data_IF_999887302403
#
_entry.id   IF_999887302403
#
_cell.length_a   1.000
_cell.length_b   1.000
_cell.length_c   1.000
_cell.angle_alpha   90.00
_cell.angle_beta   90.00
_cell.angle_gamma   90.00
#
_symmetry.space_group_name_H-M   'P 1'
#
loop_
_entity.id
_entity.type
_entity.pdbx_description
1 polymer ?
#
# COMPACT_ATOMS: atom_id res chain seq x y z
N UNK A 1 132.21 88.62 -64.99
CA UNK A 1 132.32 88.46 -63.43
C UNK A 1 131.48 89.28 -62.42
N UNK A 2 129.93 89.71 -63.22
CA UNK A 2 129.43 89.81 -62.37
C UNK A 2 128.46 88.76 -62.27
N UNK A 3 128.15 87.88 -62.75
CA UNK A 3 127.90 86.20 -62.66
C UNK A 3 128.50 85.40 -61.57
N UNK A 4 129.66 85.93 -60.84
CA UNK A 4 129.83 85.34 -59.87
C UNK A 4 129.89 85.67 -58.81
N UNK A 5 129.43 87.33 -58.73
CA UNK A 5 129.20 88.29 -57.29
C UNK A 5 127.84 88.29 -57.37
N UNK A 6 126.66 88.15 -58.63
CA UNK A 6 124.97 87.89 -58.38
C UNK A 6 125.23 86.58 -57.92
N UNK A 7 125.73 85.35 -58.23
CA UNK A 7 125.94 84.51 -57.28
C UNK A 7 126.06 84.27 -56.02
N UNK A 8 127.44 85.11 -55.35
CA UNK A 8 127.60 85.36 -54.08
C UNK A 8 126.72 85.96 -53.10
N UNK A 9 125.87 86.96 -53.84
CA UNK A 9 125.05 87.59 -53.43
C UNK A 9 123.68 86.86 -53.24
N UNK A 10 123.32 86.37 -53.74
CA UNK A 10 122.21 85.31 -53.83
C UNK A 10 122.81 84.03 -52.59
N UNK A 11 124.10 83.49 -53.14
CA UNK A 11 124.46 82.10 -51.46
C UNK A 11 124.48 83.38 -50.50
N UNK A 12 124.59 84.63 -49.71
CA UNK A 12 124.61 85.67 -48.55
C UNK A 12 122.95 85.69 -48.53
N UNK A 13 122.05 86.16 -49.42
CA UNK A 13 120.67 86.57 -49.14
C UNK A 13 120.41 85.16 -48.93
N UNK A 14 120.66 83.80 -49.36
CA UNK A 14 120.11 82.43 -49.49
C UNK A 14 120.50 82.32 -47.87
N UNK A 15 121.90 82.01 -47.41
CA UNK A 15 122.42 82.19 -46.01
C UNK A 15 121.61 82.66 -44.70
N UNK A 16 121.24 84.40 -45.21
CA UNK A 16 120.67 84.84 -44.08
C UNK A 16 119.35 84.33 -43.85
N UNK A 17 118.60 83.94 -44.74
CA UNK A 17 116.94 83.63 -45.05
C UNK A 17 117.15 82.06 -44.13
N UNK A 18 118.41 81.47 -44.47
CA UNK A 18 117.97 80.16 -43.72
C UNK A 18 118.62 80.37 -42.16
N UNK A 19 119.21 81.39 -41.76
CA UNK A 19 119.65 81.47 -40.30
C UNK A 19 117.95 81.67 -39.70
N UNK A 20 117.34 83.14 -40.23
CA UNK A 20 116.23 83.47 -39.71
C UNK A 20 114.87 83.01 -40.31
N UNK A 21 115.18 81.62 -40.88
CA UNK A 21 114.12 80.47 -40.31
C UNK A 21 114.44 79.34 -39.70
N UNK A 22 115.89 79.37 -39.16
CA UNK A 22 116.49 78.20 -37.91
C UNK A 22 115.83 79.24 -36.44
N UNK A 23 116.19 80.56 -36.75
CA UNK A 23 115.87 81.48 -35.76
C UNK A 23 114.20 81.50 -35.00
N UNK A 24 113.50 81.31 -36.52
CA UNK A 24 111.85 81.28 -35.76
C UNK A 24 111.19 79.82 -35.63
N UNK A 25 112.50 78.72 -36.06
CA UNK A 25 112.01 77.15 -35.93
C UNK A 25 112.31 77.10 -34.31
N UNK A 26 113.66 77.36 -33.91
CA UNK A 26 114.21 77.27 -32.90
C UNK A 26 113.27 78.10 -31.68
N UNK A 27 112.55 79.14 -32.10
CA UNK A 27 111.32 80.15 -31.08
C UNK A 27 110.49 79.38 -30.97
N UNK A 28 109.58 79.00 -32.16
CA UNK A 28 108.40 78.40 -32.12
C UNK A 28 108.73 76.78 -31.09
N UNK A 29 109.90 76.13 -31.33
CA UNK A 29 110.12 75.23 -30.79
C UNK A 29 110.76 75.58 -29.23
N UNK A 30 110.62 76.66 -28.75
CA UNK A 30 111.19 76.82 -27.15
C UNK A 30 112.66 76.08 -26.97
N UNK A 31 113.16 75.86 -28.36
CA UNK A 31 114.97 75.97 -28.04
C UNK A 31 115.51 76.71 -27.50
N UNK A 32 115.60 77.98 -27.62
CA UNK A 32 116.38 78.91 -26.44
C UNK A 32 117.75 79.40 -27.71
N UNK A 33 118.39 80.63 -27.43
CA UNK A 33 118.92 80.99 -28.11
C UNK A 33 120.55 80.11 -28.10
N UNK A 34 120.70 79.53 -29.32
CA UNK A 34 121.74 78.27 -29.88
C UNK A 34 122.24 79.21 -31.00
N UNK A 35 124.15 78.57 -30.77
CA UNK A 35 124.86 78.89 -31.94
C UNK A 35 124.21 77.82 -33.20
N UNK A 36 124.29 78.88 -34.43
CA UNK A 36 123.89 78.02 -35.85
C UNK A 36 123.95 76.20 -36.10
N UNK A 37 125.07 76.14 -35.42
CA UNK A 37 125.24 74.53 -35.77
C UNK A 37 124.78 73.86 -34.83
N UNK A 38 124.59 74.05 -33.35
CA UNK A 38 124.01 73.30 -32.01
C UNK A 38 122.62 73.80 -32.42
N UNK A 39 121.95 74.89 -32.58
CA UNK A 39 120.51 75.06 -33.44
C UNK A 39 120.53 73.95 -34.34
N UNK A 40 120.92 73.59 -34.98
CA UNK A 40 120.69 72.67 -36.47
C UNK A 40 120.63 71.02 -35.67
N UNK A 41 121.49 70.75 -34.52
CA UNK A 41 121.81 69.21 -34.10
C UNK A 41 119.99 69.18 -33.16
N UNK A 42 120.35 70.38 -31.94
CA UNK A 42 118.95 70.40 -31.48
C UNK A 42 117.37 70.47 -31.92
N UNK A 43 117.46 71.50 -33.43
CA UNK A 43 116.50 70.97 -34.11
C UNK A 43 116.05 69.56 -34.71
N UNK A 44 117.32 68.78 -35.07
CA UNK A 44 117.11 67.81 -35.71
C UNK A 44 116.72 66.73 -34.52
N UNK A 45 117.24 66.47 -33.27
CA UNK A 45 116.57 65.83 -32.36
C UNK A 45 115.29 66.08 -31.70
N UNK A 46 114.94 67.06 -31.33
CA UNK A 46 113.34 67.74 -31.65
C UNK A 46 112.30 67.70 -32.52
N UNK A 47 112.97 67.48 -33.59
CA UNK A 47 111.84 66.94 -34.62
C UNK A 47 111.61 65.65 -34.88
N UNK A 48 112.83 64.96 -34.83
CA UNK A 48 112.70 63.11 -34.52
C UNK A 48 111.88 63.09 -33.16
N UNK A 49 111.71 64.05 -31.98
CA UNK A 49 110.88 63.46 -31.26
C UNK A 49 109.66 63.96 -31.55
N UNK A 50 109.34 64.85 -31.97
CA UNK A 50 107.89 65.34 -32.07
C UNK A 50 107.47 64.36 -33.26
N UNK A 51 108.27 63.64 -34.27
CA UNK A 51 107.73 62.81 -35.50
C UNK A 51 107.22 61.56 -34.70
N UNK A 52 108.12 60.76 -33.54
CA UNK A 52 108.05 59.96 -32.88
C UNK A 52 106.80 60.07 -32.00
N UNK A 53 106.13 61.38 -31.71
CA UNK A 53 105.07 61.52 -30.52
C UNK A 53 104.02 61.74 -31.59
N UNK A 54 103.96 62.06 -32.34
CA UNK A 54 102.99 62.39 -33.76
C UNK A 54 102.54 60.89 -33.88
N UNK A 55 103.75 60.01 -34.13
CA UNK A 55 103.85 58.79 -34.53
C UNK A 55 102.52 58.20 -33.24
N UNK A 56 103.04 58.23 -31.91
CA UNK A 56 102.46 57.63 -31.11
C UNK A 56 101.19 57.80 -30.79
N UNK A 57 100.96 58.82 -30.86
CA UNK A 57 99.51 59.66 -30.51
C UNK A 57 98.38 58.98 -31.87
N UNK A 58 99.07 59.51 -33.11
CA UNK A 58 98.56 58.69 -34.32
C UNK A 58 98.24 56.97 -33.93
N UNK A 59 98.85 56.49 -33.31
CA UNK A 59 98.62 54.98 -32.78
C UNK A 59 97.99 54.99 -31.70
N UNK A 60 97.95 56.13 -30.77
CA UNK A 60 96.98 55.73 -29.98
C UNK A 60 95.18 56.64 -30.23
N UNK A 61 95.24 57.23 -31.21
CA UNK A 61 93.78 57.90 -31.86
C UNK A 61 93.45 56.71 -32.70
N UNK A 62 94.21 55.24 -33.42
CA UNK A 62 93.49 54.44 -34.18
C UNK A 62 92.87 53.33 -32.87
N UNK A 63 94.18 53.26 -32.25
CA UNK A 63 93.39 51.95 -30.69
C UNK A 63 92.22 52.36 -30.13
N UNK A 64 92.17 53.85 -29.66
CA UNK A 64 90.80 54.47 -28.77
C UNK A 64 89.47 54.60 -30.08
N UNK A 65 90.26 54.75 -31.53
CA UNK A 65 88.63 54.45 -32.23
C UNK A 65 88.49 53.01 -32.61
N UNK A 66 89.25 52.08 -32.87
CA UNK A 66 89.03 50.80 -32.40
C UNK A 66 88.22 50.51 -31.73
N UNK A 67 88.66 50.69 -30.37
CA UNK A 67 87.88 50.31 -28.88
C UNK A 67 86.65 51.23 -28.49
N UNK A 68 86.61 52.42 -29.53
CA UNK A 68 84.70 52.63 -29.40
C UNK A 68 84.49 52.03 -30.35
N UNK A 69 84.63 51.64 -31.71
CA UNK A 69 83.76 51.17 -32.39
C UNK A 69 83.52 49.63 -32.37
N UNK A 70 84.23 48.79 -31.31
CA UNK A 70 83.86 47.59 -30.77
C UNK A 70 82.68 47.80 -29.57
N UNK A 71 82.91 48.78 -29.09
CA UNK A 71 81.89 49.61 -27.68
C UNK A 71 80.74 49.51 -28.14
N UNK A 72 80.49 50.32 -29.40
CA UNK A 72 79.57 50.51 -30.07
C UNK A 72 78.62 49.46 -30.40
N UNK A 73 79.17 48.53 -31.20
CA UNK A 73 78.53 47.35 -31.88
C UNK A 73 78.78 46.59 -30.87
N UNK A 74 79.04 46.10 -29.32
CA UNK A 74 78.49 45.66 -28.28
C UNK A 74 77.15 46.03 -27.51
N UNK A 75 77.38 47.13 -27.58
CA UNK A 75 76.24 47.88 -26.98
C UNK A 75 75.30 47.94 -27.94
N UNK A 76 75.28 48.19 -29.29
CA UNK A 76 73.99 47.65 -30.21
C UNK A 76 73.68 46.00 -30.53
N UNK A 77 74.42 45.36 -29.53
CA UNK A 77 73.78 43.83 -29.84
C UNK A 77 72.99 43.71 -28.76
N UNK A 78 73.78 44.44 -27.12
CA UNK A 78 72.76 44.64 -26.06
C UNK A 78 71.51 44.80 -26.30
N UNK A 79 71.24 46.39 -27.22
CA UNK A 79 70.47 46.95 -27.19
C UNK A 79 69.35 45.83 -27.75
N UNK A 80 69.63 45.22 -28.95
CA UNK A 80 68.77 44.57 -29.51
C UNK A 80 69.02 43.31 -28.37
N UNK A 81 69.10 42.50 -27.68
CA UNK A 81 68.99 41.63 -26.75
C UNK A 81 68.33 41.88 -26.04
N UNK A 82 67.63 43.00 -25.34
CA UNK A 82 66.86 44.12 -24.37
C UNK A 82 65.78 43.93 -25.30
N UNK A 83 65.94 44.56 -26.63
CA UNK A 83 64.41 44.73 -27.10
C UNK A 83 63.90 43.36 -27.61
N UNK A 84 64.74 42.21 -28.13
CA UNK A 84 64.48 40.91 -27.95
C UNK A 84 63.09 40.30 -26.34
N UNK A 85 64.23 40.37 -25.32
CA UNK A 85 63.94 40.32 -24.11
C UNK A 85 62.84 40.72 -23.54
N UNK A 86 62.80 42.45 -23.84
CA UNK A 86 60.93 42.75 -23.46
C UNK A 86 60.40 42.45 -24.47
N UNK A 87 59.66 41.81 -25.89
CA UNK A 87 58.74 41.47 -26.42
C UNK A 87 58.89 40.02 -25.48
N UNK A 88 60.02 39.11 -25.79
CA UNK A 88 59.25 37.48 -24.94
C UNK A 88 58.59 37.91 -23.78
N UNK A 89 59.05 39.00 -22.76
CA UNK A 89 58.15 39.32 -21.34
C UNK A 89 56.84 39.46 -21.51
N UNK A 90 56.63 40.49 -22.36
CA UNK A 90 55.32 40.90 -23.14
C UNK A 90 53.71 40.00 -23.61
N UNK A 91 54.93 38.82 -24.39
CA UNK A 91 54.38 38.17 -25.18
C UNK A 91 53.52 36.70 -23.79
N UNK A 92 55.07 36.50 -22.77
CA UNK A 92 54.49 35.62 -21.87
C UNK A 92 53.52 36.09 -20.76
N UNK A 93 53.43 37.87 -20.41
CA UNK A 93 52.58 38.13 -19.72
C UNK A 93 51.40 38.48 -20.20
N UNK A 94 50.81 38.11 -21.44
CA UNK A 94 49.60 38.00 -22.06
C UNK A 94 49.10 36.40 -21.64
N UNK A 95 50.25 35.17 -22.19
CA UNK A 95 49.78 34.37 -22.08
C UNK A 95 49.73 33.83 -20.64
N UNK A 96 50.00 34.34 -19.50
CA UNK A 96 49.91 34.21 -18.03
C UNK A 96 48.44 34.65 -17.83
N UNK A 97 48.06 35.88 -18.38
CA UNK A 97 47.04 36.52 -18.33
C UNK A 97 45.49 35.92 -19.20
N UNK A 98 45.99 34.85 -19.86
CA UNK A 98 44.97 34.24 -20.53
C UNK A 98 44.98 32.81 -19.53
N UNK A 99 45.64 32.77 -18.99
CA UNK A 99 45.68 31.03 -18.71
C UNK A 99 45.17 31.41 -17.16
N UNK A 100 45.14 32.82 -16.71
CA UNK A 100 44.83 32.96 -15.22
C UNK A 100 43.19 33.20 -15.44
N UNK A 101 42.85 33.44 -16.84
CA UNK A 101 41.29 33.59 -17.06
C UNK A 101 40.78 32.53 -17.44
N UNK A 102 41.61 31.67 -18.07
CA UNK A 102 41.18 30.43 -18.06
C UNK A 102 40.97 29.06 -16.75
N UNK A 103 41.81 29.91 -15.58
CA UNK A 103 41.65 28.89 -14.43
C UNK A 103 40.53 29.42 -13.57
N UNK A 104 39.84 30.94 -13.35
CA UNK A 104 38.66 31.52 -13.08
C UNK A 104 37.27 30.73 -13.77
N UNK A 105 37.57 30.57 -15.15
CA UNK A 105 36.40 30.31 -15.83
C UNK A 105 36.38 28.73 -15.14
N UNK A 106 37.33 27.57 -15.14
CA UNK A 106 37.40 26.23 -14.47
C UNK A 106 36.98 26.63 -12.87
N UNK A 107 37.67 27.15 -12.45
CA UNK A 107 37.08 27.37 -10.61
C UNK A 107 35.40 27.77 -10.86
N UNK A 108 35.05 28.51 -11.42
CA UNK A 108 33.41 28.89 -11.56
C UNK A 108 32.77 27.61 -12.07
N UNK A 109 33.16 27.30 -13.37
CA UNK A 109 32.18 25.72 -14.01
C UNK A 109 32.33 24.24 -12.47
N UNK A 110 33.79 24.60 -12.01
CA UNK A 110 33.63 23.36 -10.44
C UNK A 110 32.82 23.97 -9.93
N UNK A 111 32.65 24.99 -9.34
CA UNK A 111 31.27 25.48 -7.93
C UNK A 111 30.05 25.13 -8.68
N UNK A 112 29.97 25.16 -9.89
CA UNK A 112 28.36 24.83 -10.72
C UNK A 112 28.69 23.44 -10.76
N UNK A 113 29.31 22.87 -10.88
CA UNK A 113 29.16 21.33 -10.91
C UNK A 113 28.95 20.24 -9.37
N UNK A 114 29.78 21.47 -8.69
CA UNK A 114 29.64 20.79 -7.21
C UNK A 114 28.09 21.07 -6.71
N UNK A 115 27.67 22.38 -6.81
CA UNK A 115 26.05 22.89 -6.56
C UNK A 115 25.13 21.55 -7.30
N UNK A 116 25.09 21.18 -8.71
CA UNK A 116 24.71 20.85 -9.42
C UNK A 116 24.58 19.08 -8.85
N UNK A 117 26.21 18.26 -8.78
CA UNK A 117 26.03 17.37 -7.83
C UNK A 117 25.31 17.28 -6.34
N UNK A 118 25.41 18.26 -5.60
CA UNK A 118 24.93 18.20 -4.39
C UNK A 118 23.30 18.08 -4.56
N UNK A 119 22.46 18.85 -5.64
CA UNK A 119 21.01 18.72 -6.17
C UNK A 119 20.69 17.49 -6.46
N UNK A 120 21.48 16.62 -6.79
CA UNK A 120 21.19 15.36 -7.49
C UNK A 120 21.17 14.27 -6.25
N UNK A 121 22.35 14.45 -5.66
CA UNK A 121 22.63 13.56 -4.49
C UNK A 121 21.16 13.40 -3.37
N UNK A 122 20.59 14.86 -3.05
CA UNK A 122 19.26 15.00 -2.41
C UNK A 122 18.27 14.95 -3.25
N UNK A 123 18.20 14.70 -4.17
CA UNK A 123 17.29 13.83 -5.44
C UNK A 123 17.10 12.39 -5.06
N UNK A 124 18.30 12.03 -4.94
CA UNK A 124 18.73 10.15 -4.93
C UNK A 124 18.11 10.05 -3.45
N UNK A 125 18.17 10.94 -2.46
CA UNK A 125 18.63 10.65 -1.79
C UNK A 125 16.44 10.69 -0.92
N UNK A 126 15.98 11.46 -1.36
CA UNK A 126 14.41 11.78 -1.57
C UNK A 126 13.50 10.40 -2.03
N UNK A 127 14.29 10.39 -3.57
CA UNK A 127 13.62 9.17 -4.46
C UNK A 127 13.89 7.49 -3.57
N UNK A 128 15.09 7.35 -2.77
CA UNK A 128 15.28 6.35 -1.84
C UNK A 128 14.54 6.41 -0.41
N UNK A 129 14.09 7.13 -0.27
CA UNK A 129 13.32 7.53 0.80
C UNK A 129 11.70 7.10 0.36
N UNK A 130 11.13 7.94 -0.67
CA UNK A 130 10.15 7.24 -1.03
C UNK A 130 9.77 6.03 -1.44
N UNK A 131 10.82 5.44 -2.37
CA UNK A 131 10.30 3.92 -2.41
C UNK A 131 10.19 3.26 -1.25
N UNK A 132 11.57 3.60 -0.04
CA UNK A 132 10.86 3.22 1.34
C UNK A 132 9.87 3.07 1.82
N UNK A 133 9.48 4.23 1.27
CA UNK A 133 7.80 4.40 2.16
C UNK A 133 6.79 3.82 1.24
N UNK A 134 6.95 3.26 -0.05
CA UNK A 134 5.98 2.84 -1.09
C UNK A 134 6.64 1.00 -0.71
N UNK A 135 7.27 0.62 -0.72
CA UNK A 135 7.54 -0.63 -0.05
C UNK A 135 7.25 -1.08 1.08
N UNK A 136 7.25 -0.20 1.87
CA UNK A 136 6.41 -0.39 3.70
C UNK A 136 5.01 -0.57 2.98
N UNK A 137 4.12 0.99 2.83
CA UNK A 137 2.73 0.70 2.14
C UNK A 137 2.36 -0.56 1.31
N UNK A 138 2.79 -1.25 0.63
CA UNK A 138 3.01 -2.25 -0.41
C UNK A 138 2.75 -3.55 0.26
N UNK A 139 4.17 -3.57 1.41
CA UNK A 139 3.97 -4.76 2.39
C UNK A 139 2.59 -4.79 3.30
N UNK A 140 2.47 -3.89 3.51
CA UNK A 140 1.35 -3.93 4.57
C UNK A 140 0.10 -3.92 4.15
N UNK A 141 -0.57 -3.59 2.80
CA UNK A 141 -1.12 -3.71 2.03
C UNK A 141 -1.44 -5.70 1.57
N UNK A 142 -0.10 -5.80 1.21
CA UNK A 142 0.22 -7.47 0.83
C UNK A 142 -0.52 -8.20 2.21
N UNK A 143 0.07 -7.71 3.69
CA UNK A 143 -0.30 -8.35 4.64
C UNK A 143 -1.88 -8.78 4.79
N UNK A 144 -2.65 -7.20 4.70
CA UNK A 144 -3.91 -7.31 4.46
C UNK A 144 -4.88 -8.27 3.72
N UNK A 145 -4.15 -8.17 2.18
CA UNK A 145 -4.88 -9.03 0.70
C UNK A 145 -4.77 -10.50 1.50
N UNK A 146 -3.44 -10.95 2.36
CA UNK A 146 -3.87 -12.51 3.00
C UNK A 146 -4.50 -12.77 3.97
N UNK A 147 -5.04 -12.12 4.79
CA UNK A 147 -5.64 -11.91 6.07
C UNK A 147 -7.12 -11.78 5.63
N UNK A 148 -7.53 -10.80 4.22
CA UNK A 148 -8.79 -11.15 3.60
C UNK A 148 -8.99 -12.68 3.02
N UNK A 149 -7.59 -13.08 2.07
CA UNK A 149 -8.23 -14.08 1.52
C UNK A 149 -8.56 -15.42 2.51
N UNK A 150 -7.56 -15.73 3.75
CA UNK A 150 -7.97 -16.24 4.74
C UNK A 150 -9.29 -16.02 4.96
N UNK A 151 -9.83 -14.66 5.69
CA UNK A 151 -11.74 -14.63 5.90
C UNK A 151 -12.35 -14.96 4.75
N UNK A 152 -11.99 -14.76 3.54
CA UNK A 152 -12.95 -15.52 2.59
C UNK A 152 -13.21 -16.97 2.60
N UNK A 153 -11.84 -17.31 2.54
CA UNK A 153 -11.74 -18.80 2.53
C UNK A 153 -13.08 -19.86 3.87
N UNK A 154 -12.27 -19.52 5.12
CA UNK A 154 -13.66 -19.17 6.14
C UNK A 154 -14.83 -19.37 5.77
N UNK A 155 -14.97 -17.83 5.27
CA UNK A 155 -17.07 -17.77 5.17
C UNK A 155 -17.04 -18.70 4.17
N UNK A 156 -16.50 -18.76 2.92
CA UNK A 156 -16.54 -20.17 2.07
C UNK A 156 -17.01 -21.49 2.89
N UNK A 157 -16.05 -21.77 3.32
CA UNK A 157 -16.21 -23.26 4.25
C UNK A 157 -17.46 -23.18 5.16
N UNK A 158 -17.61 -22.35 5.76
CA UNK A 158 -18.58 -22.06 6.85
C UNK A 158 -19.92 -21.82 6.04
N UNK A 159 -20.13 -20.90 4.87
CA UNK A 159 -21.41 -20.91 3.68
C UNK A 159 -21.88 -22.67 3.48
N UNK A 160 -20.77 -23.37 2.69
CA UNK A 160 -20.77 -24.98 2.43
C UNK A 160 -21.31 -26.11 3.47
N UNK A 161 -20.66 -25.49 5.08
CA UNK A 161 -21.48 -26.34 5.82
C UNK A 161 -22.64 -25.93 6.42
N UNK A 162 -23.42 -24.70 6.36
CA UNK A 162 -24.30 -23.94 6.38
C UNK A 162 -25.36 -24.79 5.66
N UNK A 163 -24.98 -24.50 4.22
CA UNK A 163 -25.79 -25.33 3.17
C UNK A 163 -26.15 -26.60 3.20
N UNK A 164 -25.30 -27.44 3.55
CA UNK A 164 -25.26 -29.00 4.17
C UNK A 164 -26.42 -29.39 5.19
N UNK A 165 -26.41 -28.62 6.04
CA UNK A 165 -27.09 -28.49 7.36
C UNK A 165 -28.58 -28.11 6.92
N UNK A 166 -28.40 -27.32 6.19
CA UNK A 166 -30.15 -27.04 5.20
C UNK A 166 -30.40 -27.84 4.51
N UNK A 167 -30.25 -28.65 3.51
CA UNK A 167 -30.25 -29.18 2.77
C UNK A 167 -30.82 -30.74 3.91
N UNK A 168 -30.11 -31.23 4.83
CA UNK A 168 -30.01 -32.10 5.63
C UNK A 168 -31.51 -31.89 6.52
N UNK A 169 -31.54 -30.72 7.05
CA UNK A 169 -32.69 -30.70 7.30
C UNK A 169 -34.08 -30.72 6.90
N UNK A 170 -33.75 -29.95 5.39
CA UNK A 170 -34.95 -30.18 4.32
C UNK A 170 -35.26 -31.41 4.28
N UNK A 171 -34.61 -32.58 3.78
CA UNK A 171 -34.53 -34.27 3.80
C UNK A 171 -35.33 -34.85 4.86
N UNK A 172 -34.65 -34.21 6.20
CA UNK A 172 -35.66 -34.86 7.32
C UNK A 172 -36.70 -34.22 7.87
N UNK A 173 -37.31 -33.04 7.31
CA UNK A 173 -38.53 -32.24 7.33
C UNK A 173 -39.30 -33.08 6.15
N UNK A 174 -39.25 -33.38 5.10
CA UNK A 174 -39.84 -34.16 4.17
C UNK A 174 -40.40 -35.63 4.36
N UNK A 175 -39.19 -36.08 5.27
CA UNK A 175 -39.46 -37.51 5.65
C UNK A 175 -40.18 -37.15 7.35
N UNK A 176 -40.13 -36.58 8.02
CA UNK A 176 -41.88 -36.30 8.51
C UNK A 176 -42.91 -36.13 8.04
N UNK A 177 -43.25 -35.13 6.88
CA UNK A 177 -44.11 -35.02 6.29
C UNK A 177 -44.47 -36.12 5.83
N UNK A 178 -44.07 -36.94 5.44
CA UNK A 178 -44.01 -38.06 4.53
C UNK A 178 -44.61 -39.25 5.37
N UNK A 179 -43.78 -39.68 6.68
CA UNK A 179 -44.35 -40.45 7.72
C UNK A 179 -45.54 -40.06 8.18
N UNK A 180 -45.78 -38.49 9.00
CA UNK A 180 -47.41 -38.42 9.04
C UNK A 180 -48.39 -38.50 8.23
N UNK A 181 -48.24 -38.11 6.99
CA UNK A 181 -49.06 -38.13 5.71
C UNK A 181 -49.94 -40.14 5.70
N UNK A 182 -48.96 -40.37 5.63
CA UNK A 182 -48.86 -42.02 5.93
C UNK A 182 -49.58 -42.69 6.48
N UNK A 183 -49.47 -42.36 8.12
CA UNK A 183 -50.10 -42.15 9.12
C UNK A 183 -51.30 -41.87 9.63
N UNK A 184 -51.92 -40.48 8.89
CA UNK A 184 -53.19 -40.24 8.41
C UNK A 184 -54.24 -40.78 7.40
N UNK A 185 -53.43 -41.41 6.39
CA UNK A 185 -53.90 -41.48 5.39
C UNK A 185 -54.51 -43.15 5.24
N UNK A 186 -56.20 -43.36 5.25
CA UNK A 186 -56.74 -44.63 4.93
C UNK A 186 -56.66 -45.07 3.55
N UNK A 187 -57.33 -46.22 3.22
CA UNK A 187 -57.52 -46.83 2.01
C UNK A 187 -57.88 -46.14 1.18
N UNK A 188 -59.43 -45.53 1.92
CA UNK A 188 -60.06 -44.75 1.38
C UNK A 188 -59.79 -43.18 0.75
N UNK A 189 -58.51 -42.60 1.85
CA UNK A 189 -58.83 -41.16 1.34
C UNK A 189 -57.02 -40.88 1.91
N UNK A 190 -56.18 -40.95 0.55
CA UNK A 190 -54.97 -40.50 0.89
C UNK A 190 -54.33 -39.53 0.88
N UNK A 191 -53.57 -39.25 1.74
CA UNK A 191 -53.35 -37.49 1.66
C UNK A 191 -52.04 -37.05 1.57
N UNK A 192 -51.38 -36.42 0.65
CA UNK A 192 -50.30 -36.10 0.25
C UNK A 192 -49.35 -35.44 1.42
N UNK A 193 -47.83 -35.69 1.39
CA UNK A 193 -47.23 -35.60 2.31
C UNK A 193 -46.65 -33.70 2.19
N UNK A 194 -47.82 -33.14 2.65
CA UNK A 194 -47.80 -31.59 2.72
C UNK A 194 -48.47 -30.94 4.20
N UNK A 195 -48.07 -30.03 4.47
CA UNK A 195 -48.31 -29.45 5.45
C UNK A 195 -49.55 -29.07 5.81
N UNK A 196 -50.32 -28.26 4.95
CA UNK A 196 -51.85 -27.96 4.18
C UNK A 196 -52.72 -28.80 4.90
N UNK A 197 -52.53 -30.34 3.61
CA UNK A 197 -53.53 -31.44 3.64
C UNK A 197 -53.46 -32.39 4.80
N UNK A 198 -51.97 -32.43 5.50
CA UNK A 198 -51.79 -32.90 6.83
C UNK A 198 -52.80 -32.00 7.78
N UNK A 199 -52.72 -30.97 8.24
CA UNK A 199 -53.38 -30.13 9.07
C UNK A 199 -54.23 -29.68 8.91
N UNK A 200 -55.30 -30.25 7.55
CA UNK A 200 -56.91 -29.95 7.72
C UNK A 200 -57.48 -31.23 7.20
N UNK A 201 -56.58 -32.41 7.70
CA UNK A 201 -57.16 -33.57 7.77
C UNK A 201 -57.04 -33.88 9.61
N UNK A 202 -56.32 -33.71 10.42
CA UNK A 202 -55.82 -33.63 11.53
C UNK A 202 -57.43 -32.84 12.42
N UNK A 203 -57.32 -31.40 11.65
CA UNK A 203 -59.16 -30.62 11.85
C UNK A 203 -59.93 -31.37 11.89
N UNK A 204 -60.29 -31.79 10.89
CA UNK A 204 -61.09 -32.86 9.96
C UNK A 204 -61.53 -33.56 11.25
N UNK A 205 -60.33 -35.03 11.58
CA UNK A 205 -60.47 -35.85 12.76
C UNK A 205 -60.68 -35.09 13.82
N UNK A 206 -60.06 -34.32 14.60
CA UNK A 206 -60.62 -33.92 15.56
C UNK A 206 -62.03 -33.68 15.61
N UNK A 207 -62.64 -32.62 15.07
CA UNK A 207 -64.25 -32.29 14.78
C UNK A 207 -64.85 -33.65 14.78
N UNK A 208 -64.86 -34.30 13.74
CA UNK A 208 -65.22 -35.89 13.81
C UNK A 208 -65.37 -36.61 15.01
N UNK A 209 -63.97 -36.85 15.95
CA UNK A 209 -64.27 -37.40 17.19
C UNK A 209 -64.77 -36.67 17.94
N UNK A 210 -64.92 -35.45 18.38
CA UNK A 210 -65.54 -34.48 19.01
C UNK A 210 -67.09 -34.63 18.64
N UNK A 211 -67.62 -35.16 17.76
CA UNK A 211 -69.22 -35.50 17.30
C UNK A 211 -69.44 -36.71 17.55
N UNK A 212 -68.72 -37.51 17.72
CA UNK A 212 -68.85 -39.01 17.90
C UNK A 212 -68.44 -39.11 19.49
N UNK A 213 -68.07 -38.21 20.09
CA UNK A 213 -68.05 -38.10 21.75
C UNK A 213 -69.38 -38.14 22.54
N UNK A 214 -69.78 -36.68 21.88
CA UNK A 214 -71.17 -36.16 21.92
C UNK A 214 -72.23 -36.96 21.34
N UNK A 215 -72.06 -38.25 20.43
CA UNK A 215 -72.79 -39.11 20.49
C UNK A 215 -73.32 -40.08 21.38
N UNK A 216 -71.99 -40.34 21.48
CA UNK A 216 -71.54 -42.02 22.80
C UNK A 216 -72.24 -41.39 24.22
N UNK A 217 -72.02 -40.01 24.75
CA UNK A 217 -72.43 -39.40 25.62
C UNK A 217 -74.64 -39.46 25.81
N UNK A 218 -74.93 -38.82 24.33
CA UNK A 218 -75.90 -38.89 24.21
C UNK A 218 -76.86 -40.51 24.32
N UNK A 219 -75.93 -41.27 23.58
CA UNK A 219 -76.21 -43.05 23.61
C UNK A 219 -76.38 -43.81 24.96
N UNK A 220 -75.03 -42.81 25.80
CA UNK A 220 -75.02 -43.39 27.09
C UNK A 220 -76.46 -42.76 27.94
N UNK A 221 -76.92 -41.62 27.94
CA UNK A 221 -77.74 -41.19 28.50
C UNK A 221 -79.57 -41.49 28.15
N UNK A 222 -79.45 -42.07 26.92
CA UNK A 222 -80.36 -43.16 26.39
C UNK A 222 -80.40 -44.29 27.07
N UNK A 223 -79.69 -45.22 27.02
CA UNK A 223 -79.53 -46.69 27.47
C UNK A 223 -79.62 -46.59 29.18
N UNK A 224 -79.33 -45.48 29.87
CA UNK A 224 -79.68 -45.21 31.77
C UNK A 224 -80.90 -44.72 31.69
N UNK A 225 -81.42 -43.81 30.59
CA UNK A 225 -82.78 -43.31 30.73
C UNK A 225 -83.96 -44.67 30.60
N UNK A 226 -83.52 -45.71 29.60
CA UNK A 226 -84.21 -47.30 29.19
C UNK A 226 -83.77 -47.75 30.08
N UNK A 227 -82.35 -47.87 31.12
CA UNK A 227 -82.46 -48.82 31.88
C UNK A 227 -82.98 -48.25 33.49
N UNK A 228 -83.05 -46.71 33.69
CA UNK A 228 -84.51 -46.97 34.33
C UNK A 228 -85.67 -47.28 34.06
N UNK A 229 -86.46 -46.85 32.85
CA UNK A 229 -87.52 -47.46 32.81
C UNK A 229 -87.83 -49.09 32.81
N UNK A 230 -87.06 -49.69 31.97
CA UNK A 230 -87.45 -51.26 32.36
C UNK A 230 -86.61 -51.71 33.86
N UNK A 231 -86.16 -51.26 34.37
CA UNK A 231 -86.14 -51.18 36.34
C UNK A 231 -87.86 -51.08 36.69
N UNK A 232 -88.23 -50.06 36.47
CA UNK A 232 -89.68 -49.30 36.95
C UNK A 232 -90.65 -50.49 36.28
N UNK A 233 -90.49 -50.84 34.71
CA UNK A 233 -91.36 -51.95 34.76
C UNK A 233 -91.43 -53.18 35.18
N UNK A 234 -90.26 -53.76 35.98
CA UNK A 234 -89.98 -55.05 36.40
C UNK A 234 -90.71 -54.75 37.87
N UNK A 235 -90.54 -53.62 38.55
CA UNK A 235 -91.06 -53.15 39.77
C UNK A 235 -92.55 -53.17 39.70
N UNK A 236 -93.15 -52.66 39.03
CA UNK A 236 -94.37 -52.94 38.53
C UNK A 236 -95.24 -54.12 38.23
N UNK A 237 -94.40 -55.05 37.39
CA UNK A 237 -94.87 -56.22 37.13
C UNK A 237 -94.37 -57.41 38.33
N UNK A 238 -93.42 -57.20 39.52
CA UNK A 238 -93.27 -57.72 40.13
C UNK A 238 -94.37 -57.50 41.09
N UNK A 239 -94.96 -56.19 41.15
CA UNK A 239 -96.33 -55.50 42.08
C UNK A 239 -97.47 -56.01 41.35
N UNK A 240 -97.48 -56.49 40.07
CA UNK A 240 -98.43 -56.74 39.27
C UNK A 240 -99.26 -58.62 39.61
N UNK A 241 -98.00 -58.77 39.72
CA UNK A 241 -97.59 -60.60 40.04
C UNK A 241 -97.86 -60.83 41.47
N UNK A 242 -97.44 -59.90 42.46
CA UNK A 242 -97.82 -60.43 44.11
C UNK A 242 -99.18 -60.13 44.05
N UNK A 243 -99.86 -59.28 43.64
CA UNK A 243 -101.35 -58.79 43.61
C UNK A 243 -102.35 -59.70 42.90
N UNK A 244 -101.87 -60.34 41.40
CA UNK A 244 -102.49 -61.91 40.96
C UNK A 244 -102.15 -62.94 41.40
N UNK A 245 -101.44 -63.09 42.38
CA UNK A 245 -101.15 -63.81 43.32
C UNK A 245 -102.21 -63.98 44.79
N UNK A 246 -102.70 -62.68 45.27
CA UNK A 246 -103.27 -62.57 46.27
C UNK A 246 -104.60 -62.61 45.81
N UNK A 247 -104.93 -62.44 44.54
CA UNK A 247 -106.47 -63.00 44.48
C UNK A 247 -106.79 -63.78 43.88
N UNK A 248 -105.69 -64.67 43.23
CA UNK A 248 -105.87 -66.33 43.11
C UNK A 248 -106.07 -66.90 44.84
N UNK A 249 -105.37 -66.40 45.46
CA UNK A 249 -105.39 -66.98 47.10
C UNK A 249 -106.84 -66.27 47.46
N UNK A 250 -107.66 -65.25 47.32
CA UNK A 250 -108.53 -64.81 47.98
C UNK A 250 -110.11 -65.71 46.65
N UNK A 251 -109.86 -66.05 45.78
CA UNK A 251 -110.18 -66.86 44.73
C UNK A 251 -110.36 -68.34 45.56
N UNK A 252 -109.63 -68.80 45.64
CA UNK A 252 -109.39 -70.40 46.19
C UNK A 252 -110.47 -70.30 47.65
N UNK A 253 -110.40 -69.16 48.36
CA UNK A 253 -110.54 -69.41 49.81
C UNK A 253 -112.00 -68.84 49.88
N UNK A 254 -112.78 -67.97 48.65
CA UNK A 254 -114.20 -67.62 48.21
C UNK A 254 -114.69 -69.18 47.51
N UNK A 255 -113.93 -69.92 46.80
CA UNK A 255 -114.29 -71.25 46.18
C UNK A 255 -114.58 -72.13 46.92
N UNK A 256 -113.24 -72.50 48.25
CA UNK A 256 -113.13 -73.62 49.23
C UNK A 256 -114.45 -73.04 49.95
N UNK A 257 -114.90 -71.77 50.68
CA UNK A 257 -116.41 -71.06 50.92
C UNK A 257 -117.85 -71.60 50.26
N UNK A 258 -117.31 -71.26 49.49
CA UNK A 258 -119.01 -71.79 48.25
C UNK A 258 -119.15 -73.56 48.16
N UNK A 259 -117.95 -74.26 48.17
CA UNK A 259 -117.95 -75.49 48.61
C UNK A 259 -118.80 -76.16 49.48
N UNK A 260 -117.96 -75.17 50.71
CA UNK A 260 -118.63 -75.68 51.99
C UNK A 260 -120.31 -75.33 52.14
N UNK A 261 -120.47 -74.22 51.78
CA UNK A 261 -121.93 -73.24 51.61
C UNK A 261 -122.80 -74.63 51.04
N UNK A 262 -122.27 -74.77 49.79
CA UNK A 262 -123.37 -76.05 48.91
C UNK A 262 -123.45 -77.61 49.85
N UNK A 263 -122.05 -77.40 50.22
CA UNK A 263 -122.45 -78.92 51.18
C UNK A 263 -123.28 -78.81 52.28
N UNK A 264 -123.27 -77.56 53.10
CA UNK A 264 -124.35 -76.91 54.31
C UNK A 264 -125.50 -77.52 54.15
N UNK A 265 -126.00 -76.59 52.21
CA UNK A 265 -127.38 -76.79 51.82
C UNK A 265 -127.45 -78.03 51.41
N UNK A 266 -126.89 -78.73 50.68
CA UNK A 266 -127.01 -80.14 50.36
C UNK A 266 -127.43 -81.09 51.64
N UNK A 267 -126.68 -80.68 52.89
CA UNK A 267 -126.92 -81.57 54.09
C UNK A 267 -128.18 -80.92 54.95
N UNK A 268 -128.20 -79.47 54.48
CA UNK A 268 -129.94 -78.89 55.18
C UNK A 268 -130.86 -78.92 54.38
N UNK A 269 -130.97 -79.50 53.06
CA UNK A 269 -131.90 -80.42 52.04
C UNK A 269 -132.02 -81.63 52.45
N UNK A 270 -131.49 -82.68 52.59
CA UNK A 270 -131.07 -83.70 53.00
C UNK A 270 -131.68 -84.31 54.25
N UNK A 271 -131.97 -83.29 55.45
CA UNK A 271 -132.16 -83.01 56.70
C UNK A 271 -133.73 -82.57 56.68
N UNK A 272 -134.23 -82.23 55.68
CA UNK A 272 -135.33 -81.33 55.25
C UNK A 272 -135.78 -83.00 54.33
N UNK A 273 -135.26 -83.85 53.94
CA UNK A 273 -136.19 -84.66 53.06
C UNK A 273 -135.98 -85.69 54.09
N UNK A 274 -135.42 -86.29 55.02
CA UNK A 274 -135.46 -86.90 56.45
C UNK A 274 -136.27 -86.56 57.17
N UNK A 275 -136.82 -85.47 57.70
CA UNK A 275 -138.10 -84.83 58.11
C UNK A 275 -139.24 -84.95 57.73
N UNK A 276 -139.51 -85.04 56.17
CA UNK A 276 -140.91 -85.24 55.33
C UNK A 276 -140.98 -86.99 55.13
N UNK A 277 -139.85 -87.09 55.44
CA UNK A 277 -140.33 -89.00 55.43
C UNK A 277 -140.24 -89.35 56.87
N UNK A 278 -140.18 -88.90 57.60
CA UNK A 278 -140.59 -89.31 59.19
C UNK A 278 -141.87 -88.49 59.76
N UNK A 279 -142.16 -87.57 58.90
CA UNK A 279 -143.91 -87.41 59.23
C UNK A 279 -144.74 -87.61 58.17
N UNK A 280 -144.41 -88.41 56.65
CA UNK A 280 -145.46 -89.63 56.13
C UNK A 280 -145.23 -90.68 56.90
N UNK A 281 -144.36 -91.22 57.88
CA UNK A 281 -144.20 -92.34 58.56
C UNK A 281 -145.38 -92.35 60.27
N UNK A 282 -145.16 -91.08 60.69
CA UNK A 282 -146.24 -90.80 61.59
C UNK A 282 -147.58 -90.63 61.32
N UNK A 283 -148.21 -91.10 60.31
CA UNK A 283 -149.21 -90.33 59.90
C UNK A 283 -150.05 -91.47 59.22
N UNK A 284 -149.35 -93.21 59.43
CA UNK A 284 -150.45 -93.90 59.73
C UNK A 284 -150.18 -94.91 60.88
N UNK A 285 -150.37 -94.23 61.99
CA UNK A 285 -150.83 -95.16 63.33
C UNK A 285 -151.52 -93.55 64.38
#
# INVERSE_FOLDING_TARGET
MEEREAAEQRSEASHKRLLELIQMVTSSLSLGDLDPQDAQEKLSCRLAELVQECARLRSQTVQITEALQQQESEAGAARQTVTRLVSELDDEKRTVEEQKVALLDYSKETDELRTKLRAVEEEVKSVRERLHNTNKSYNTTLEELHGAEKQLQMAKDEASVSEHRRQQVEVEGKGILTTVSALLSSPENRIPPELQPITDRIQTMVSANREAAEHIERLTSQVTSLGEQARRQSELYETAVKRGRQTEADYHSLTARCRQLEADSSAAEAARENLAIENEKASYI
#
